data_IF_511076992085
#
_entry.id   IF_511076992085
#
_cell.length_a   1.000
_cell.length_b   1.000
_cell.length_c   1.000
_cell.angle_alpha   90.00
_cell.angle_beta   90.00
_cell.angle_gamma   90.00
#
_symmetry.space_group_name_H-M   'P 1'
#
loop_
_entity.id
_entity.type
_entity.pdbx_description
1 polymer ?
#
# COMPACT_ATOMS: atom_id res chain seq x y z
N UNK A 1 -17.05 28.75 10.67
CA UNK A 1 -15.34 28.61 10.43
C UNK A 1 -15.28 28.50 9.03
N UNK A 2 -15.79 27.17 8.55
CA UNK A 2 -15.29 27.54 7.13
C UNK A 2 -15.69 28.69 6.06
N UNK A 3 -16.96 29.12 5.96
CA UNK A 3 -17.38 30.42 5.57
C UNK A 3 -16.76 31.74 5.84
N UNK A 4 -15.66 31.66 7.07
CA UNK A 4 -15.34 32.93 7.75
C UNK A 4 -14.40 32.97 7.21
N UNK A 5 -13.55 31.57 6.93
CA UNK A 5 -12.30 31.69 5.92
C UNK A 5 -12.23 31.98 4.75
N UNK A 6 -13.36 31.13 3.95
CA UNK A 6 -13.47 31.47 2.44
C UNK A 6 -14.02 32.76 2.38
N UNK A 7 -14.51 33.49 3.26
CA UNK A 7 -14.46 34.87 3.02
C UNK A 7 -13.43 36.02 3.16
N UNK A 8 -12.57 35.79 4.00
CA UNK A 8 -11.35 36.38 4.36
C UNK A 8 -10.52 36.11 3.09
N UNK A 9 -10.52 35.14 2.81
CA UNK A 9 -9.60 35.10 1.28
C UNK A 9 -10.16 35.59 0.13
N UNK A 10 -11.34 35.22 0.10
CA UNK A 10 -12.33 35.97 -0.95
C UNK A 10 -12.17 38.03 -0.75
N UNK A 11 -12.08 38.19 0.51
CA UNK A 11 -11.20 40.02 0.36
C UNK A 11 -9.92 39.67 -0.28
N UNK A 12 -9.59 39.23 -0.29
CA UNK A 12 -7.74 39.12 -0.47
C UNK A 12 -6.99 38.63 0.36
N UNK A 13 -7.33 38.75 1.56
CA UNK A 13 -6.46 38.67 2.45
C UNK A 13 -5.68 37.34 2.26
N UNK A 14 -4.09 37.54 2.05
CA UNK A 14 -3.22 36.36 2.54
C UNK A 14 -3.47 35.34 3.97
N UNK A 15 -3.56 33.79 3.72
CA UNK A 15 -3.12 32.72 4.41
C UNK A 15 -1.83 32.86 5.11
N UNK A 16 -1.01 34.12 6.08
CA UNK A 16 -0.18 33.91 6.23
C UNK A 16 0.38 33.90 7.49
N UNK A 17 1.60 33.44 8.33
CA UNK A 17 1.81 32.82 9.85
C UNK A 17 0.85 33.18 10.36
N UNK A 18 0.48 34.40 10.51
CA UNK A 18 -0.81 34.73 11.99
C UNK A 18 -2.21 33.90 11.46
N UNK A 19 -2.45 34.26 10.48
CA UNK A 19 -3.62 33.46 9.41
C UNK A 19 -4.13 31.85 9.96
N UNK A 20 -2.44 31.29 9.67
CA UNK A 20 -2.68 29.98 9.65
C UNK A 20 -2.61 29.37 11.00
N UNK A 21 -1.98 30.39 12.17
CA UNK A 21 -1.75 30.20 13.23
C UNK A 21 -3.21 30.01 13.72
N UNK A 22 -4.08 31.08 13.82
CA UNK A 22 -5.50 31.71 13.61
C UNK A 22 -6.32 30.32 13.96
N UNK A 23 -6.05 29.85 12.14
CA UNK A 23 -7.18 28.76 12.01
C UNK A 23 -6.65 27.65 12.39
N UNK A 24 -5.33 27.02 12.50
CA UNK A 24 -4.89 26.03 12.89
C UNK A 24 -5.07 24.89 11.92
N UNK A 25 -4.60 23.73 12.41
CA UNK A 25 -4.62 22.93 11.24
C UNK A 25 -6.03 21.88 11.10
N UNK A 26 -6.74 22.12 12.16
CA UNK A 26 -8.59 21.88 12.49
C UNK A 26 -9.11 22.53 10.90
N UNK A 27 -9.12 23.89 10.71
CA UNK A 27 -9.35 24.36 9.95
C UNK A 27 -8.46 24.40 8.71
N UNK A 28 -7.66 24.51 8.66
CA UNK A 28 -6.63 24.39 7.55
C UNK A 28 -6.81 22.93 6.80
N UNK A 29 -7.32 21.64 7.26
CA UNK A 29 -7.84 20.39 6.60
C UNK A 29 -9.16 21.06 5.62
N UNK A 30 -9.83 22.03 5.74
CA UNK A 30 -10.98 22.48 5.44
C UNK A 30 -10.57 23.73 3.84
N UNK A 31 -9.47 24.19 3.72
CA UNK A 31 -9.05 24.50 2.62
C UNK A 31 -8.93 23.94 1.31
N UNK A 32 -10.02 24.29 0.14
CA UNK A 32 -9.60 24.05 -0.26
C UNK A 32 -7.93 23.72 -1.60
N UNK A 33 -7.82 23.28 -2.83
CA UNK A 33 -6.66 23.50 -3.37
C UNK A 33 -6.34 24.84 -3.74
N UNK A 34 -7.01 25.15 -4.58
CA UNK A 34 -6.34 26.94 -4.82
C UNK A 34 -6.64 27.54 -3.60
N UNK A 35 -7.23 27.77 -2.27
CA UNK A 35 -6.81 28.67 -0.67
C UNK A 35 -5.29 28.38 -0.59
N UNK A 36 -5.00 26.52 -0.60
CA UNK A 36 -3.96 25.88 -0.11
C UNK A 36 -2.56 26.26 -1.07
N UNK A 37 -2.70 26.40 -2.45
CA UNK A 37 -1.43 26.63 -2.90
C UNK A 37 -1.51 28.40 -2.84
N UNK A 38 -2.41 29.34 -2.59
CA UNK A 38 -2.48 30.89 -2.64
C UNK A 38 -1.11 30.45 -1.41
N UNK A 39 -0.88 30.10 -0.36
CA UNK A 39 -0.46 29.79 0.68
C UNK A 39 1.46 30.24 0.19
N UNK A 40 1.92 31.14 1.10
CA UNK A 40 3.38 31.37 0.59
C UNK A 40 3.90 30.21 1.51
N UNK A 41 4.83 29.72 0.55
CA UNK A 41 5.99 28.61 1.53
C UNK A 41 6.79 28.96 2.81
N UNK A 42 7.40 30.56 2.84
CA UNK A 42 7.65 31.03 3.98
C UNK A 42 6.56 31.19 5.13
N UNK A 43 5.29 31.33 5.03
CA UNK A 43 4.52 31.23 6.17
C UNK A 43 4.01 29.64 7.10
N UNK A 44 4.82 29.05 6.14
CA UNK A 44 4.69 27.30 6.82
C UNK A 44 6.05 27.62 8.52
N UNK A 45 7.33 28.65 8.54
CA UNK A 45 8.54 28.11 9.04
C UNK A 45 8.13 28.46 10.44
N UNK A 46 6.85 29.72 10.66
CA UNK A 46 6.81 29.80 12.03
C UNK A 46 5.17 29.43 13.00
N UNK A 47 4.89 27.94 12.06
CA UNK A 47 3.19 27.57 12.43
C UNK A 47 3.97 26.02 12.63
N UNK A 48 3.23 25.52 14.01
CA UNK A 48 3.06 24.18 13.84
C UNK A 48 1.83 23.89 13.47
N UNK A 49 1.92 23.16 12.75
CA UNK A 49 0.26 22.31 11.75
C UNK A 49 0.59 20.95 11.97
N UNK A 50 -0.32 19.82 12.24
CA UNK A 50 -0.64 18.19 12.39
C UNK A 50 -1.33 18.04 11.16
N UNK A 51 -0.63 18.17 9.98
CA UNK A 51 -1.76 17.49 8.56
C UNK A 51 -1.92 16.15 8.29
N UNK A 52 -1.80 15.25 9.55
CA UNK A 52 -2.35 14.07 9.77
C UNK A 52 -3.88 13.62 9.31
N UNK A 53 -4.59 14.60 10.09
CA UNK A 53 -6.02 13.83 9.93
C UNK A 53 -6.48 14.89 8.51
N UNK A 54 -5.81 15.54 7.70
CA UNK A 54 -6.08 16.31 6.43
C UNK A 54 -6.27 15.09 5.80
N UNK A 55 -7.19 15.48 4.11
CA UNK A 55 -7.20 14.72 3.11
C UNK A 55 -5.18 14.23 2.44
N UNK A 56 -5.53 13.29 1.70
CA UNK A 56 -3.74 12.78 1.16
C UNK A 56 -3.61 13.90 0.18
N UNK A 57 -4.77 14.87 -0.68
CA UNK A 57 -4.23 16.01 -1.82
C UNK A 57 -3.94 17.29 -0.55
N UNK A 58 -4.49 17.34 0.39
CA UNK A 58 -3.97 18.35 1.31
C UNK A 58 -2.52 18.01 1.87
N UNK A 59 -2.25 16.86 2.26
CA UNK A 59 -0.57 16.82 2.91
C UNK A 59 0.29 16.81 1.97
N UNK A 60 -0.10 16.39 0.58
CA UNK A 60 0.82 16.49 -0.61
C UNK A 60 1.31 17.98 -0.85
N UNK A 61 -0.03 18.99 -0.93
CA UNK A 61 0.09 20.02 -1.30
C UNK A 61 1.51 20.59 0.08
N UNK A 62 0.93 20.32 0.89
CA UNK A 62 1.50 20.87 2.31
C UNK A 62 3.07 20.22 2.13
N UNK A 63 3.31 19.38 1.58
CA UNK A 63 4.44 18.86 1.85
C UNK A 63 5.27 19.61 0.72
N UNK A 64 5.08 20.15 -0.01
CA UNK A 64 5.52 20.73 -1.26
C UNK A 64 5.90 22.12 -1.11
N UNK A 65 5.29 22.60 -0.18
CA UNK A 65 4.92 23.57 0.57
C UNK A 65 6.03 23.86 1.46
N UNK A 66 6.06 23.04 2.38
CA UNK A 66 6.93 22.80 3.82
C UNK A 66 8.61 22.82 3.08
N UNK A 67 8.91 21.79 2.07
CA UNK A 67 9.93 21.34 1.64
C UNK A 67 10.59 22.62 0.54
N UNK A 68 9.60 23.80 0.07
CA UNK A 68 10.20 24.85 -0.59
C UNK A 68 10.83 26.34 0.63
N UNK A 69 9.58 26.09 1.75
CA UNK A 69 9.69 26.79 2.93
C UNK A 69 11.15 26.66 4.01
N UNK A 70 11.42 25.07 4.20
CA UNK A 70 12.94 24.93 4.56
C UNK A 70 14.19 24.03 3.50
N UNK A 71 13.93 24.78 2.59
CA UNK A 71 14.79 24.29 1.41
C UNK A 71 16.16 24.74 1.75
N UNK A 72 16.48 26.23 2.31
CA UNK A 72 17.83 26.39 2.91
C UNK A 72 18.50 25.50 4.17
N UNK A 73 17.58 25.29 4.30
CA UNK A 73 18.03 24.11 5.80
C UNK A 73 18.54 22.55 5.44
N UNK A 74 20.07 22.74 4.77
CA UNK A 74 20.60 21.32 5.09
C UNK A 74 21.48 20.46 6.00
N UNK A 75 21.31 20.82 6.91
CA UNK A 75 21.85 20.43 8.18
C UNK A 75 20.79 19.37 8.98
N UNK A 76 21.24 17.73 9.16
CA UNK A 76 20.39 17.11 9.43
C UNK A 76 21.09 16.67 10.99
N UNK A 77 20.13 16.59 12.11
CA UNK A 77 18.95 16.33 11.86
C UNK A 77 17.92 17.45 11.72
N UNK A 78 18.34 18.52 11.63
CA UNK A 78 17.21 19.46 11.50
C UNK A 78 16.42 19.66 10.50
N UNK A 79 16.40 19.62 9.30
CA UNK A 79 16.11 19.50 8.42
C UNK A 79 14.59 18.58 8.25
N UNK A 80 15.21 16.98 8.86
CA UNK A 80 13.97 16.22 9.16
C UNK A 80 12.95 16.69 9.79
N UNK A 81 13.69 16.92 11.45
CA UNK A 81 12.44 17.23 12.31
C UNK A 81 11.57 18.85 11.74
N UNK A 82 11.94 19.49 11.18
CA UNK A 82 11.39 20.41 10.51
C UNK A 82 10.17 19.81 9.64
N UNK A 83 10.47 18.97 9.23
CA UNK A 83 9.67 17.78 7.39
C UNK A 83 8.78 16.99 8.49
N UNK A 84 9.14 16.82 9.45
CA UNK A 84 8.29 15.35 10.16
C UNK A 84 6.96 15.60 10.34
N UNK A 85 6.37 16.65 10.68
CA UNK A 85 4.71 16.44 10.46
C UNK A 85 3.95 16.70 9.18
N UNK A 86 4.83 17.12 7.91
CA UNK A 86 4.49 17.12 6.48
C UNK A 86 4.87 15.75 5.22
N UNK A 87 5.28 14.26 6.34
CA UNK A 87 6.38 13.42 5.35
C UNK A 87 5.32 12.60 4.75
N UNK A 88 3.76 12.23 5.62
CA UNK A 88 2.63 11.81 5.13
C UNK A 88 2.42 12.44 3.66
N UNK A 89 2.72 13.40 3.21
CA UNK A 89 2.27 13.62 1.97
C UNK A 89 3.58 13.71 0.67
N UNK A 90 5.08 12.97 1.16
CA UNK A 90 5.95 13.05 0.74
C UNK A 90 5.84 11.98 -0.76
N UNK A 91 6.58 12.66 -1.60
CA UNK A 91 6.65 11.89 -3.06
C UNK A 91 7.50 11.10 -2.38
N UNK A 92 7.98 9.53 -3.03
CA UNK A 92 8.55 8.30 -3.25
C UNK A 92 10.29 8.99 -3.47
N UNK A 93 10.43 9.97 -4.08
CA UNK A 93 11.97 10.04 -4.20
C UNK A 93 13.19 11.03 -3.33
N UNK A 94 11.90 11.84 -2.68
CA UNK A 94 12.21 12.12 -1.15
C UNK A 94 12.31 11.16 -0.08
N UNK A 95 11.58 10.37 0.17
CA UNK A 95 11.68 9.50 1.06
C UNK A 95 12.57 8.08 0.59
N UNK A 96 13.27 8.08 -0.75
CA UNK A 96 14.41 7.38 -0.78
C UNK A 96 15.45 8.45 -0.45
N UNK A 97 15.44 9.54 -0.91
CA UNK A 97 16.65 10.49 0.37
C UNK A 97 16.94 10.28 1.37
N UNK A 98 15.63 10.14 2.28
CA UNK A 98 15.75 10.41 3.74
C UNK A 98 16.58 8.70 4.58
N UNK A 99 15.67 8.18 3.38
CA UNK A 99 15.77 6.84 3.28
C UNK A 99 17.52 6.47 3.86
N UNK A 100 18.51 7.55 2.76
CA UNK A 100 20.20 7.14 2.37
C UNK A 100 20.69 8.27 3.87
N UNK A 101 19.96 9.00 4.00
CA UNK A 101 20.62 9.40 5.64
C UNK A 101 20.10 9.16 6.77
N UNK A 102 19.75 7.90 6.91
CA UNK A 102 19.36 6.40 8.04
C UNK A 102 18.63 7.76 8.62
N UNK A 103 17.73 8.07 8.38
CA UNK A 103 16.91 8.64 9.83
C UNK A 103 15.81 7.59 10.73
N UNK A 104 15.53 7.88 11.97
CA UNK A 104 14.62 7.47 12.68
C UNK A 104 12.88 7.62 12.22
N UNK A 105 12.28 7.43 11.17
CA UNK A 105 10.85 7.43 11.25
C UNK A 105 10.00 6.72 12.12
N UNK A 106 9.25 8.05 13.06
CA UNK A 106 8.23 6.68 13.68
C UNK A 106 7.31 5.70 13.01
N UNK A 107 6.96 4.73 13.03
CA UNK A 107 6.17 3.75 12.49
C UNK A 107 4.90 4.23 12.54
N UNK A 108 4.68 5.29 13.00
CA UNK A 108 2.96 5.67 12.86
C UNK A 108 2.71 6.66 11.51
N UNK A 109 4.01 7.57 11.89
CA UNK A 109 4.63 7.99 10.67
C UNK A 109 4.66 7.46 9.02
N UNK A 110 5.35 6.32 9.11
CA UNK A 110 5.31 5.54 8.42
C UNK A 110 4.02 4.88 7.78
N UNK A 111 3.31 4.06 8.72
CA UNK A 111 2.00 3.76 8.04
C UNK A 111 0.59 4.08 7.81
N UNK A 112 0.87 5.53 7.66
CA UNK A 112 0.21 6.91 7.22
C UNK A 112 0.76 7.78 5.87
N UNK A 113 2.22 7.17 5.25
CA UNK A 113 2.49 7.55 4.26
C UNK A 113 1.37 7.19 2.88
N UNK A 114 1.71 8.37 2.31
CA UNK A 114 0.80 8.35 1.05
C UNK A 114 0.82 6.85 0.14
N UNK A 115 -0.16 6.04 0.11
CA UNK A 115 -0.03 4.79 -0.35
C UNK A 115 1.44 4.81 -1.78
N UNK A 116 1.14 5.41 -3.00
CA UNK A 116 1.88 5.55 -3.98
C UNK A 116 3.24 5.25 -3.54
N UNK A 117 3.68 6.35 -2.70
CA UNK A 117 4.81 6.47 -2.35
C UNK A 117 5.61 5.23 -1.73
N UNK A 118 4.81 4.47 -0.32
CA UNK A 118 5.19 4.02 0.33
C UNK A 118 5.66 2.49 -0.47
N UNK A 119 4.58 2.02 -1.53
CA UNK A 119 4.65 0.51 -2.68
C UNK A 119 5.23 0.72 -3.17
N UNK A 120 6.58 2.38 -3.35
CA UNK A 120 7.38 2.17 -3.97
C UNK A 120 9.19 2.09 -3.89
N UNK A 121 8.68 1.84 -2.58
CA UNK A 121 9.95 1.84 -1.29
C UNK A 121 10.23 -0.35 -1.31
N UNK A 122 11.65 -0.05 -1.55
CA UNK A 122 12.77 -1.84 -0.91
C UNK A 122 12.36 -1.78 0.53
N UNK A 123 12.88 -2.94 1.01
CA UNK A 123 13.01 -3.17 2.08
C UNK A 123 14.23 -2.43 3.01
N UNK A 124 15.47 -2.35 1.93
CA UNK A 124 16.58 -1.90 1.84
C UNK A 124 15.96 -0.08 2.40
N UNK A 125 15.23 0.44 1.41
CA UNK A 125 15.10 1.84 1.99
C UNK A 125 14.00 1.60 3.15
N UNK A 126 13.17 0.87 3.04
CA UNK A 126 12.34 1.21 5.05
C UNK A 126 13.15 1.09 5.34
N UNK A 127 14.35 0.03 5.77
CA UNK A 127 15.08 -0.03 6.83
C UNK A 127 16.33 1.29 7.14
N UNK A 128 16.32 1.98 6.17
CA UNK A 128 16.65 3.52 6.26
C UNK A 128 16.07 4.68 6.76
N UNK A 129 14.54 4.24 6.49
CA UNK A 129 13.60 4.82 6.86
C UNK A 129 13.18 5.32 8.56
N UNK A 130 13.00 3.79 8.94
CA UNK A 130 12.88 3.58 10.44
C UNK A 130 13.66 3.38 11.00
N UNK A 131 15.39 3.23 10.76
CA UNK A 131 16.05 3.23 11.31
C UNK A 131 16.52 2.54 12.55
N UNK A 132 16.36 2.77 13.92
CA UNK A 132 16.35 2.27 15.10
C UNK A 132 14.77 1.97 15.25
N UNK A 133 13.45 2.32 14.59
CA UNK A 133 11.91 1.84 14.74
C UNK A 133 12.02 0.70 13.79
N UNK A 134 12.99 0.01 13.52
CA UNK A 134 12.51 -0.78 12.46
C UNK A 134 11.85 -2.13 12.82
N UNK A 135 11.85 -2.48 13.95
CA UNK A 135 11.18 -3.28 14.53
C UNK A 135 9.69 -3.79 14.93
N UNK A 136 9.03 -2.28 14.92
CA UNK A 136 8.04 -1.79 15.37
C UNK A 136 7.33 -2.18 13.77
N UNK A 137 7.96 -2.23 13.05
CA UNK A 137 7.59 -3.17 11.30
C UNK A 137 6.73 -4.28 11.65
N UNK A 138 7.18 -5.48 12.46
CA UNK A 138 6.91 -6.76 12.65
C UNK A 138 5.22 -6.44 13.72
N UNK A 139 4.92 -5.40 13.76
CA UNK A 139 3.49 -5.46 14.62
C UNK A 139 2.80 -5.03 13.74
N UNK A 140 3.28 -4.66 12.83
CA UNK A 140 2.19 -3.88 11.70
C UNK A 140 1.92 -4.97 10.45
N UNK A 141 3.23 -6.37 10.48
CA UNK A 141 2.89 -7.17 9.29
C UNK A 141 1.43 -7.48 8.55
N UNK A 142 0.21 -7.86 8.94
CA UNK A 142 -0.88 -7.90 8.84
C UNK A 142 -1.56 -6.78 9.26
N UNK A 143 -1.40 -6.02 9.16
CA UNK A 143 -2.30 -4.11 8.87
C UNK A 143 -2.02 -3.57 7.96
N UNK A 144 -2.94 -3.30 6.95
CA UNK A 144 -2.90 -1.97 5.58
C UNK A 144 -2.13 -1.01 6.28
N UNK A 145 -1.21 -0.62 5.98
CA UNK A 145 -0.67 -0.51 4.45
C UNK A 145 0.67 -1.79 4.41
N UNK A 146 1.12 -1.73 5.51
CA UNK A 146 2.35 -2.30 5.57
C UNK A 146 2.44 -3.92 5.45
N UNK A 147 1.32 -4.54 5.30
CA UNK A 147 0.64 -5.91 4.87
C UNK A 147 1.13 -6.02 3.61
N UNK A 148 0.51 -5.12 2.41
CA UNK A 148 0.07 -4.67 1.04
C UNK A 148 1.85 -4.30 0.52
N UNK A 149 2.74 -3.24 1.76
CA UNK A 149 3.82 -3.72 0.74
C UNK A 149 4.67 -5.01 0.91
N UNK A 150 4.34 -5.59 2.06
CA UNK A 150 5.37 -6.80 2.34
C UNK A 150 5.17 -7.64 0.76
N UNK A 151 3.91 -7.80 0.65
CA UNK A 151 3.43 -8.78 -0.32
C UNK A 151 3.84 -8.43 -1.60
N UNK A 152 4.28 -7.23 -1.55
CA UNK A 152 4.89 -6.85 -3.38
C UNK A 152 6.38 -6.86 -3.29
N UNK A 153 7.20 -7.36 -1.92
CA UNK A 153 8.84 -7.38 -1.97
C UNK A 153 8.98 -8.88 -2.10
N UNK A 154 10.52 -9.55 -2.40
CA UNK A 154 10.58 -10.54 -2.10
C UNK A 154 11.04 -11.12 -0.79
N UNK A 155 10.71 -12.24 -0.27
CA UNK A 155 10.82 -13.20 0.72
C UNK A 155 12.30 -12.88 1.49
N UNK A 156 13.13 -12.99 0.20
CA UNK A 156 14.55 -13.01 0.57
C UNK A 156 15.34 -11.61 1.04
N UNK A 157 14.73 -10.52 0.37
CA UNK A 157 15.09 -8.99 0.32
C UNK A 157 14.62 -8.83 1.90
N UNK A 158 13.32 -9.36 2.66
CA UNK A 158 12.51 -9.30 4.07
C UNK A 158 13.10 -9.70 4.90
N UNK A 159 13.71 -10.87 4.48
CA UNK A 159 14.50 -11.70 5.25
C UNK A 159 15.84 -11.06 5.87
N UNK A 160 16.66 -10.31 4.68
CA UNK A 160 17.64 -9.54 5.23
C UNK A 160 17.04 -8.33 6.27
N UNK A 161 16.08 -7.89 6.17
CA UNK A 161 15.79 -6.90 7.77
C UNK A 161 16.23 -7.47 9.04
N UNK A 162 15.88 -8.93 8.77
CA UNK A 162 15.78 -9.77 10.25
C UNK A 162 14.94 -9.38 11.68
N UNK A 163 13.89 -8.99 11.42
CA UNK A 163 12.85 -8.81 11.94
C UNK A 163 11.35 -9.97 11.61
N UNK A 164 11.82 -11.19 10.84
CA UNK A 164 11.11 -11.92 11.00
C UNK A 164 9.68 -11.70 10.23
N UNK A 165 9.28 -10.39 9.01
CA UNK A 165 8.40 -10.34 8.34
C UNK A 165 8.08 -11.54 7.21
N UNK A 166 6.95 -11.94 7.24
CA UNK A 166 6.75 -12.96 6.17
C UNK A 166 5.20 -12.53 5.28
N UNK A 167 5.47 -13.13 3.84
CA UNK A 167 4.45 -13.69 3.31
C UNK A 167 4.74 -12.30 1.83
N UNK A 168 6.17 -11.97 1.88
CA UNK A 168 6.44 -11.81 0.70
C UNK A 168 5.96 -13.01 -0.26
N UNK A 169 6.49 -12.37 -1.69
CA UNK A 169 6.67 -13.40 -3.13
C UNK A 169 7.73 -14.21 -2.98
N UNK A 170 7.47 -15.45 -3.61
CA UNK A 170 8.23 -16.55 -3.99
C UNK A 170 9.32 -16.44 -4.34
N UNK A 171 10.71 -16.76 -4.43
CA UNK A 171 12.11 -16.44 -5.10
C UNK A 171 11.46 -18.13 -5.32
N UNK A 172 11.30 -18.36 -7.00
CA UNK A 172 11.37 -19.98 -7.87
C UNK A 172 11.09 -19.94 -8.54
N UNK A 173 11.11 -20.92 -9.87
CA UNK A 173 10.46 -21.47 -10.75
C UNK A 173 9.39 -22.77 -10.00
N UNK A 174 7.78 -22.28 -10.74
CA UNK A 174 7.39 -23.92 -10.85
C UNK A 174 7.54 -24.83 -11.66
N UNK A 175 8.41 -26.10 -10.65
CA UNK A 175 9.12 -27.43 -11.22
C UNK A 175 7.57 -27.81 -11.90
N UNK A 176 6.89 -27.60 -12.94
CA UNK A 176 5.76 -28.57 -13.73
C UNK A 176 6.62 -29.40 -14.23
N UNK A 177 6.64 -30.32 -13.22
CA UNK A 177 7.20 -32.15 -13.34
C UNK A 177 5.60 -32.06 -14.50
N UNK A 178 6.10 -32.06 -15.85
CA UNK A 178 4.93 -32.82 -16.53
C UNK A 178 5.10 -34.25 -16.40
N UNK A 179 3.63 -34.71 -16.07
CA UNK A 179 3.77 -36.00 -15.90
C UNK A 179 3.75 -36.84 -16.50
N UNK A 180 4.48 -37.53 -17.27
CA UNK A 180 4.94 -38.52 -18.27
C UNK A 180 3.89 -39.53 -18.46
N UNK A 181 2.56 -39.70 -19.23
CA UNK A 181 1.92 -40.61 -19.45
C UNK A 181 2.26 -41.31 -20.40
N UNK A 182 2.35 -42.35 -19.72
CA UNK A 182 2.38 -43.62 -20.29
C UNK A 182 1.42 -43.88 -21.91
N UNK A 183 2.17 -44.23 -22.91
CA UNK A 183 1.63 -44.42 -23.81
C UNK A 183 0.49 -45.12 -23.86
N UNK A 184 -0.48 -44.57 -24.69
CA UNK A 184 -1.68 -45.40 -24.29
C UNK A 184 -1.57 -46.44 -25.16
N UNK A 185 -1.88 -47.75 -24.26
CA UNK A 185 -1.93 -48.91 -24.48
C UNK A 185 -2.79 -49.10 -25.84
N UNK A 186 -2.44 -49.61 -26.89
CA UNK A 186 -2.78 -49.90 -28.06
C UNK A 186 -3.40 -51.44 -27.90
N UNK A 187 -4.40 -51.27 -27.10
CA UNK A 187 -5.12 -53.03 -26.96
C UNK A 187 -5.98 -52.46 -27.62
N UNK A 188 -6.30 -53.29 -28.89
CA UNK A 188 -7.31 -53.71 -29.89
C UNK A 188 -9.06 -53.45 -29.03
N UNK A 189 -9.75 -52.82 -29.02
CA UNK A 189 -11.06 -52.07 -28.90
C UNK A 189 -11.55 -53.62 -29.41
N UNK A 190 -11.74 -54.77 -29.16
CA UNK A 190 -12.09 -56.25 -29.95
C UNK A 190 -12.50 -57.12 -29.36
N UNK A 191 -13.17 -56.74 -27.96
CA UNK A 191 -13.94 -57.75 -27.68
C UNK A 191 -15.15 -57.82 -26.78
N UNK A 192 -15.47 -56.73 -26.04
CA UNK A 192 -16.61 -56.13 -25.40
C UNK A 192 -17.90 -55.55 -25.94
N UNK A 193 -17.65 -55.46 -27.35
CA UNK A 193 -18.81 -54.81 -27.98
C UNK A 193 -20.21 -55.93 -28.32
N UNK A 194 -20.06 -57.35 -28.02
CA UNK A 194 -20.61 -58.42 -28.43
C UNK A 194 -21.56 -58.90 -26.97
N UNK A 195 -21.39 -57.97 -26.12
CA UNK A 195 -21.98 -58.70 -24.58
C UNK A 195 -23.54 -57.42 -24.60
N UNK A 196 -23.42 -56.46 -25.72
CA UNK A 196 -24.82 -55.48 -24.66
C UNK A 196 -25.89 -55.81 -25.92
N UNK A 197 -25.89 -56.87 -26.89
CA UNK A 197 -26.99 -57.08 -27.60
C UNK A 197 -27.73 -58.54 -27.57
N UNK A 198 -27.99 -59.02 -26.38
CA UNK A 198 -28.72 -60.29 -26.01
C UNK A 198 -29.05 -60.14 -24.87
N UNK A 199 -29.17 -58.67 -24.31
CA UNK A 199 -30.37 -58.43 -22.58
C UNK A 199 -31.91 -57.49 -23.40
N UNK A 200 -31.85 -57.38 -24.40
CA UNK A 200 -33.81 -56.68 -24.58
C UNK A 200 -34.53 -58.24 -24.63
N UNK A 201 -33.94 -59.38 -24.72
CA UNK A 201 -34.60 -60.55 -25.59
C UNK A 201 -34.80 -61.82 -24.48
N UNK A 202 -34.67 -61.11 -23.16
CA UNK A 202 -34.75 -62.34 -22.13
C UNK A 202 -35.56 -61.54 -20.60
N UNK A 203 -35.83 -60.24 -20.89
CA UNK A 203 -36.98 -59.18 -20.08
C UNK A 203 -38.59 -59.58 -20.99
N UNK A 204 -38.65 -59.71 -21.91
CA UNK A 204 -40.32 -60.01 -22.54
C UNK A 204 -40.89 -61.36 -22.59
N UNK A 205 -39.88 -62.72 -21.95
CA UNK A 205 -40.39 -63.90 -21.57
C UNK A 205 -41.20 -64.01 -20.29
N UNK A 206 -40.55 -63.00 -19.65
CA UNK A 206 -40.96 -62.91 -17.68
C UNK A 206 -42.08 -62.18 -17.39
N UNK A 207 -42.80 -61.14 -18.88
CA UNK A 207 -44.34 -60.68 -18.33
C UNK A 207 -45.34 -61.56 -18.93
N UNK A 208 -45.03 -62.10 -19.39
CA UNK A 208 -45.88 -63.40 -19.68
C UNK A 208 -46.49 -64.58 -19.35
N UNK A 209 -46.02 -64.78 -18.20
CA UNK A 209 -46.50 -65.99 -17.39
C UNK A 209 -47.15 -65.31 -15.98
N UNK A 210 -47.06 -64.03 -15.80
CA UNK A 210 -47.63 -63.65 -13.82
C UNK A 210 -48.91 -63.32 -14.15
N UNK A 211 -49.40 -63.51 -15.34
CA UNK A 211 -50.92 -62.98 -15.30
C UNK A 211 -52.33 -64.11 -15.87
N UNK A 212 -51.86 -65.11 -15.35
CA UNK A 212 -52.83 -66.47 -15.54
C UNK A 212 -52.48 -67.21 -14.50
N UNK A 213 -52.59 -66.83 -13.18
CA UNK A 213 -53.15 -68.01 -12.07
C UNK A 213 -53.78 -67.02 -10.83
#
# INVERSE_FOLDING_TARGET
>A
ASAAIQRYVGLGHALNTTALSAIGTRYMCLLNSTELEAIEPSSLRLVSLNPSACSQLTKNILYEKAKKAFSGQHVFPAYYELMLPYLEGAPAEDLKALSRANVNMNISTFVNLRRDSLMSLTPAEVQGLLGMNLPDLAKWQYRSPVRQWIQVQKQSQLDQLHIGLTGGTQEGYINLITPKFPAPSSAPLGAVAMALHLLPALLLSFLMVSNLS
#
